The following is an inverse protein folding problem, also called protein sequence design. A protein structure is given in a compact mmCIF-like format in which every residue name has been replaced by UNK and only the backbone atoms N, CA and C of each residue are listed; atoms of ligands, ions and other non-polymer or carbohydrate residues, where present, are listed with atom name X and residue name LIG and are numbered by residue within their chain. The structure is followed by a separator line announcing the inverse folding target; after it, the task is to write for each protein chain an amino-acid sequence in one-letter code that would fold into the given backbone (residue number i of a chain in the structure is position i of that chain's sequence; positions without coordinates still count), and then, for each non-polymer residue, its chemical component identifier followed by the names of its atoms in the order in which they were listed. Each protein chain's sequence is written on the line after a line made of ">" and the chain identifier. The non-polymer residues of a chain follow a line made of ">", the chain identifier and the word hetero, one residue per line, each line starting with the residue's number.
data_IF_909029177315
#
_entry.id   IF_909029177315
#
_cell.length_a   1.000
_cell.length_b   1.000
_cell.length_c   1.000
_cell.angle_alpha   90.00
_cell.angle_beta   90.00
_cell.angle_gamma   90.00
#
_symmetry.space_group_name_H-M   'P 1'
#
loop_
_entity.id
_entity.type
_entity.pdbx_description
1 polymer ?
#
# COMPACT_ATOMS: atom_id res chain seq x y z
N UNK A 1 -6.62 1.93 30.49
CA UNK A 1 -5.04 1.31 29.81
C UNK A 1 -5.08 0.61 28.62
N UNK A 2 -5.39 1.46 27.86
CA UNK A 2 -5.44 0.83 26.51
C UNK A 2 -4.45 -0.12 25.77
N UNK A 3 -4.76 -1.02 25.45
CA UNK A 3 -3.69 -2.26 24.93
C UNK A 3 -2.72 -1.82 23.84
N UNK A 4 -1.33 -1.41 24.35
CA UNK A 4 -0.23 -0.95 23.52
C UNK A 4 0.17 -1.98 22.34
N UNK A 5 -1.26 -2.24 21.51
CA UNK A 5 -0.68 -3.39 20.45
C UNK A 5 0.09 -3.01 19.52
N UNK A 6 1.02 -3.21 19.07
CA UNK A 6 1.89 -2.93 17.88
C UNK A 6 0.47 -2.77 16.80
N UNK A 7 0.04 -1.52 16.08
CA UNK A 7 -0.52 -1.77 14.84
C UNK A 7 -0.33 -3.04 13.78
N UNK A 8 -0.84 -4.03 13.46
CA UNK A 8 -0.33 -4.83 12.20
C UNK A 8 -1.00 -4.03 10.41
N UNK A 9 -0.28 -4.02 9.74
CA UNK A 9 -0.16 -3.29 8.19
C UNK A 9 -0.23 -4.00 7.47
N UNK A 10 -1.03 -4.27 7.05
CA UNK A 10 -1.02 -5.44 5.80
C UNK A 10 -0.89 -4.33 4.26
N UNK A 11 0.12 -5.20 3.43
CA UNK A 11 0.31 -4.32 2.22
C UNK A 11 -0.21 -5.24 0.70
N UNK A 12 -1.00 -4.69 0.31
CA UNK A 12 -1.16 -5.53 -0.84
C UNK A 12 -1.04 -4.56 -2.04
N UNK A 13 -0.21 -5.51 -2.79
CA UNK A 13 0.48 -5.05 -4.00
C UNK A 13 0.98 -5.99 -4.70
N UNK A 14 1.37 -5.29 -6.23
CA UNK A 14 1.28 -5.52 -7.67
C UNK A 14 2.94 -5.74 -7.80
N UNK A 15 3.37 -6.63 -8.80
CA UNK A 15 4.90 -6.39 -9.38
C UNK A 15 4.61 -7.56 -10.23
N UNK A 16 5.15 -7.69 -11.37
CA UNK A 16 5.74 -8.70 -12.05
C UNK A 16 6.26 -7.99 -13.65
N UNK A 17 6.51 -8.94 -14.41
CA UNK A 17 7.05 -8.56 -15.83
C UNK A 17 6.55 -7.26 -16.26
N UNK A 18 5.19 -7.03 -16.43
CA UNK A 18 4.05 -6.23 -17.18
C UNK A 18 3.85 -5.14 -16.60
N UNK A 19 4.52 -4.79 -15.26
CA UNK A 19 4.05 -4.01 -14.14
C UNK A 19 5.36 -3.21 -13.71
N UNK A 20 6.12 -4.39 -13.39
CA UNK A 20 7.71 -3.97 -12.60
C UNK A 20 7.62 -4.26 -11.08
N UNK A 21 8.53 -3.56 -10.73
CA UNK A 21 8.85 -3.90 -8.75
C UNK A 21 7.86 -2.45 -8.37
N UNK A 22 7.87 -1.37 -9.17
CA UNK A 22 7.71 0.11 -8.57
C UNK A 22 6.57 -0.06 -6.96
N UNK A 23 5.61 -0.74 -7.81
CA UNK A 23 4.42 -0.57 -6.79
C UNK A 23 4.84 -1.34 -5.28
N UNK A 24 6.21 -2.58 -4.80
CA UNK A 24 7.27 -3.08 -3.90
C UNK A 24 7.79 -1.97 -3.48
N UNK A 25 8.29 -1.06 -4.35
CA UNK A 25 9.66 -0.56 -3.68
C UNK A 25 8.86 0.53 -3.05
N UNK A 26 8.21 1.05 -3.84
CA UNK A 26 7.58 2.66 -2.92
C UNK A 26 6.32 1.59 -1.40
N UNK A 27 5.97 0.89 -1.63
CA UNK A 27 5.49 0.06 -0.14
C UNK A 27 6.56 -0.69 0.63
N UNK A 28 7.20 -0.70 0.18
CA UNK A 28 8.81 -0.98 1.08
C UNK A 28 9.17 0.41 1.87
N UNK A 29 9.07 1.86 1.31
CA UNK A 29 9.34 2.52 1.93
C UNK A 29 8.31 2.93 2.76
N UNK A 30 7.20 3.14 2.38
CA UNK A 30 6.23 3.40 3.59
C UNK A 30 6.18 2.22 4.68
N UNK A 31 6.43 0.79 4.38
CA UNK A 31 6.79 0.34 5.44
C UNK A 31 7.66 -0.16 6.41
N UNK A 32 9.33 0.24 6.21
CA UNK A 32 9.80 1.07 6.90
C UNK A 32 9.50 2.17 7.87
N UNK A 33 9.02 3.20 7.53
CA UNK A 33 8.61 3.92 7.71
C UNK A 33 7.69 3.67 8.85
N UNK A 34 6.59 2.67 8.93
CA UNK A 34 5.64 2.18 9.74
C UNK A 34 6.34 1.94 10.69
N UNK A 35 7.17 0.73 10.42
CA UNK A 35 7.92 -0.09 11.11
C UNK A 35 8.56 0.45 11.88
N UNK A 36 8.94 1.94 12.00
CA UNK A 36 10.09 2.82 12.39
C UNK A 36 9.41 3.70 13.80
N UNK A 37 7.88 3.32 13.79
CA UNK A 37 6.95 4.05 14.77
C UNK A 37 6.37 3.05 15.14
N UNK A 38 6.64 1.38 15.27
CA UNK A 38 6.29 1.12 15.59
C UNK A 38 5.53 -0.38 15.63
N UNK A 39 4.94 0.17 14.06
CA UNK A 39 3.54 -1.11 13.43
C UNK A 39 4.67 -2.19 12.88
N UNK A 40 3.94 -3.05 13.04
CA UNK A 40 4.58 -4.48 11.98
C UNK A 40 3.68 -4.45 10.74
N UNK A 41 4.33 -5.25 9.86
CA UNK A 41 4.13 -5.14 8.64
C UNK A 41 4.46 -6.29 7.59
N UNK A 42 3.02 -6.71 6.90
CA UNK A 42 2.87 -8.05 6.53
C UNK A 42 2.60 -7.56 4.74
N UNK A 43 3.10 -8.28 3.87
CA UNK A 43 2.84 -8.03 2.47
C UNK A 43 2.49 -9.56 2.16
N UNK A 44 0.61 -9.50 1.10
CA UNK A 44 0.63 -10.21 0.57
C UNK A 44 1.54 -10.85 -0.92
N UNK A 45 2.23 -11.81 -0.98
CA UNK A 45 3.47 -12.51 -1.38
C UNK A 45 2.89 -13.36 -2.26
N UNK A 46 2.28 -13.00 -3.55
CA UNK A 46 2.03 -13.51 -5.00
C UNK A 46 3.68 -14.26 -5.70
N UNK A 47 3.78 -14.57 -6.19
CA UNK A 47 5.23 -15.03 -6.98
C UNK A 47 6.53 -14.03 -6.96
N UNK A 48 5.98 -13.24 -7.72
CA UNK A 48 6.54 -11.82 -8.52
C UNK A 48 6.43 -10.98 -7.70
N UNK A 49 5.92 -10.57 -6.41
CA UNK A 49 6.11 -9.65 -5.27
C UNK A 49 7.15 -10.32 -4.51
N UNK A 50 6.80 -11.60 -4.39
CA UNK A 50 7.79 -12.27 -3.52
C UNK A 50 9.30 -12.58 -3.88
N UNK A 51 9.26 -12.30 -4.96
CA UNK A 51 10.78 -12.57 -5.72
C UNK A 51 11.36 -10.98 -5.46
N UNK A 52 10.76 -9.92 -5.72
CA UNK A 52 11.03 -8.42 -5.37
C UNK A 52 11.43 -8.21 -3.80
N UNK A 53 10.48 -9.03 -3.13
CA UNK A 53 10.42 -8.78 -1.31
C UNK A 53 12.03 -9.84 -1.14
N UNK A 54 12.58 -10.52 -1.73
CA UNK A 54 13.38 -11.70 -1.66
C UNK A 54 14.67 -10.48 -1.66
N UNK A 55 14.44 -9.91 -3.12
CA UNK A 55 15.78 -8.68 -2.97
C UNK A 55 15.94 -7.22 -2.60
N UNK A 56 14.81 -7.23 -2.12
CA UNK A 56 14.87 -5.95 -1.20
C UNK A 56 14.33 -5.75 0.50
N UNK A 57 13.54 -6.40 0.71
CA UNK A 57 12.89 -6.35 1.42
C UNK A 57 13.49 -6.72 2.69
N UNK A 58 13.69 -5.73 4.38
CA UNK A 58 14.61 -5.63 5.31
C UNK A 58 13.47 -7.67 6.28
N UNK A 59 14.40 -7.75 7.35
CA UNK A 59 14.01 -8.79 7.98
C UNK A 59 12.55 -8.68 8.91
N UNK A 60 12.07 -7.33 8.97
CA UNK A 60 10.75 -7.12 9.83
C UNK A 60 9.86 -6.84 8.48
N UNK A 61 9.68 -7.22 7.02
CA UNK A 61 8.42 -7.41 6.55
C UNK A 61 8.27 -8.41 6.58
N UNK A 62 7.11 -8.94 7.07
CA UNK A 62 6.36 -10.47 7.09
C UNK A 62 5.68 -10.84 5.77
N UNK A 63 5.71 -12.00 5.55
CA UNK A 63 5.44 -12.51 4.34
C UNK A 63 3.90 -13.07 4.49
N UNK A 64 2.61 -13.13 4.10
CA UNK A 64 1.87 -13.88 4.02
C UNK A 64 1.65 -14.36 2.45
N UNK A 65 1.53 -16.10 2.24
CA UNK A 65 1.41 -16.74 0.89
C UNK A 65 0.35 -15.97 0.17
N UNK A 66 0.45 -15.69 -0.83
CA UNK A 66 -0.53 -15.64 -1.88
C UNK A 66 -0.27 -16.32 -3.65
N UNK A 67 -1.73 -16.45 -3.89
CA UNK A 67 -1.17 -18.01 -4.91
C UNK A 67 -1.01 -17.18 -6.14
N UNK A 68 -0.86 -15.83 -6.40
CA UNK A 68 -1.25 -14.79 -7.53
C UNK A 68 -1.48 -13.27 -7.23
N UNK A 69 -1.21 -12.22 -7.78
CA UNK A 69 -1.74 -11.36 -8.10
C UNK A 69 -3.39 -10.98 -8.37
N UNK A 70 -3.51 -12.11 -8.44
CA UNK A 70 -5.05 -11.79 -8.92
C UNK A 70 -5.94 -11.23 -7.70
N UNK A 71 -7.08 -10.65 -8.31
CA UNK A 71 -7.91 -9.86 -7.32
C UNK A 71 -8.80 -11.17 -6.60
N UNK A 72 -9.40 -12.56 -6.81
CA UNK A 72 -9.86 -13.44 -5.98
C UNK A 72 -8.77 -13.89 -4.99
N UNK A 73 -7.53 -14.14 -5.94
CA UNK A 73 -6.24 -15.16 -4.70
C UNK A 73 -5.59 -14.26 -3.58
N UNK A 74 -5.67 -12.44 -4.04
CA UNK A 74 -5.56 -11.66 -2.91
C UNK A 74 -6.52 -11.85 -1.94
N UNK A 75 -8.03 -11.73 -2.66
CA UNK A 75 -8.91 -11.45 -1.42
C UNK A 75 -8.62 -12.66 -0.56
N UNK A 76 -8.71 -14.48 -1.27
CA UNK A 76 -8.52 -15.53 -0.39
C UNK A 76 -6.64 -15.53 0.72
N UNK A 77 -5.98 -15.02 0.17
CA UNK A 77 -4.89 -14.74 1.15
C UNK A 77 -5.04 -13.62 2.03
N UNK A 78 -5.75 -12.52 2.12
CA UNK A 78 -6.33 -11.75 2.95
C UNK A 78 -7.26 -12.40 4.19
N UNK A 79 -7.97 -12.88 3.69
CA UNK A 79 -8.83 -13.68 4.98
C UNK A 79 -7.75 -14.49 5.64
N UNK A 80 -7.10 -15.60 5.29
CA UNK A 80 -6.09 -16.12 7.09
C UNK A 80 -5.23 -14.82 6.98
N UNK A 81 -4.95 -13.63 6.79
CA UNK A 81 -3.56 -12.69 7.23
C UNK A 81 -4.43 -12.23 8.60
N UNK A 82 -4.26 -11.86 9.89
CA UNK A 82 -4.38 -10.82 10.74
C UNK A 82 -3.85 -9.52 10.82
N UNK A 83 -4.43 -8.97 10.51
CA UNK A 83 -4.25 -7.46 10.91
C UNK A 83 -5.39 -6.32 10.76
N UNK A 84 -5.04 -5.09 11.60
CA UNK A 84 -5.50 -4.20 11.48
C UNK A 84 -6.42 -2.78 11.07
N UNK A 85 -4.89 -2.63 9.66
CA UNK A 85 -5.17 -1.45 8.76
C UNK A 85 -4.36 -2.45 7.29
N UNK A 86 -4.72 -1.87 6.34
CA UNK A 86 -4.37 -2.45 5.05
C UNK A 86 -4.08 -1.25 3.93
N UNK A 87 -2.76 -1.38 3.37
CA UNK A 87 -2.47 -0.18 1.90
C UNK A 87 -2.73 -1.47 0.87
N UNK A 88 -3.08 -0.30 0.02
CA UNK A 88 -3.03 -0.87 -1.45
C UNK A 88 -2.05 -0.25 -2.36
N UNK A 89 -1.18 -0.70 -3.54
CA UNK A 89 -0.80 -0.19 -4.11
C UNK A 89 -0.50 -1.33 -5.56
N UNK A 90 -1.69 -1.18 -5.89
CA UNK A 90 -2.49 -2.24 -6.93
C UNK A 90 -3.40 -1.82 -7.95
N UNK A 91 -2.89 -1.38 -9.23
CA UNK A 91 -4.06 -1.33 -10.34
C UNK A 91 -4.98 -2.10 -10.95
N UNK A 92 -4.79 -2.72 -10.95
CA UNK A 92 -6.63 -4.07 -11.15
C UNK A 92 -6.71 -4.57 -10.22
N UNK A 93 -6.57 -3.69 -8.79
CA UNK A 93 -7.74 -3.62 -7.78
C UNK A 93 -8.78 -2.88 -8.01
N UNK A 94 -10.04 -3.24 -8.15
CA UNK A 94 -11.10 -2.70 -7.98
C UNK A 94 -11.88 -2.14 -6.64
N UNK A 95 -12.75 -1.57 -6.58
CA UNK A 95 -13.24 -0.92 -5.40
C UNK A 95 -13.76 -1.78 -4.22
N UNK A 96 -14.82 -3.10 -5.09
CA UNK A 96 -15.47 -4.26 -4.51
C UNK A 96 -13.95 -5.06 -3.63
N UNK A 97 -13.46 -5.55 -4.06
CA UNK A 97 -12.28 -6.38 -3.94
C UNK A 97 -11.40 -5.19 -2.69
N UNK A 98 -10.87 -4.15 -2.87
CA UNK A 98 -10.44 -3.58 -1.51
C UNK A 98 -11.51 -3.51 -0.49
N UNK A 99 -12.55 -3.59 -0.95
CA UNK A 99 -13.57 -3.39 0.59
C UNK A 99 -13.63 -4.92 0.77
N UNK A 100 -13.46 -5.39 0.02
CA UNK A 100 -13.74 -6.67 0.94
C UNK A 100 -12.59 -7.14 1.91
N UNK A 101 -11.39 -6.94 1.02
CA UNK A 101 -10.14 -7.58 1.63
C UNK A 101 -9.57 -6.28 3.34
N UNK A 102 -10.53 -5.36 2.95
CA UNK A 102 -10.36 -4.19 4.15
C UNK A 102 -11.42 -4.70 4.96
N UNK A 103 -12.87 -5.64 4.92
CA UNK A 103 -13.06 -5.95 5.65
C UNK A 103 -14.12 -4.50 6.97
N UNK A 104 -13.94 -3.48 6.62
CA UNK A 104 -14.50 -2.44 7.21
C UNK A 104 -13.38 -1.47 8.28
N UNK A 105 -12.15 -2.17 7.80
CA UNK A 105 -10.94 -1.99 8.52
C UNK A 105 -9.90 -0.64 8.00
N UNK A 106 -9.22 0.56 8.89
CA UNK A 106 -8.75 1.45 7.88
C UNK A 106 -7.73 1.07 6.62
N UNK A 107 -8.22 1.46 5.68
CA UNK A 107 -7.63 1.72 4.37
C UNK A 107 -7.07 2.56 3.89
N UNK A 108 -5.67 2.44 3.35
CA UNK A 108 -4.87 3.63 2.67
C UNK A 108 -4.88 2.81 1.19
N UNK A 109 -5.15 4.02 -0.08
CA UNK A 109 -4.80 3.55 -1.44
C UNK A 109 -3.28 4.55 -2.09
N UNK A 110 -2.62 3.83 -2.51
CA UNK A 110 -1.70 4.72 -3.33
C UNK A 110 -2.28 4.30 -4.75
N UNK A 111 -2.85 5.11 -5.25
CA UNK A 111 -2.85 6.13 -6.98
C UNK A 111 -1.93 6.66 -7.41
N UNK A 112 -2.29 6.61 -8.56
CA UNK A 112 -1.52 7.75 -9.68
C UNK A 112 -1.94 8.20 -10.66
N UNK A 113 -3.46 7.73 -10.90
CA UNK A 113 -4.31 7.59 -12.19
C UNK A 113 -5.52 8.17 -12.28
N UNK A 114 -5.90 8.44 -11.22
CA UNK A 114 -7.74 8.94 -10.60
C UNK A 114 -8.31 8.54 -11.93
N UNK A 115 -8.39 7.10 -12.27
CA UNK A 115 -9.14 6.62 -13.31
C UNK A 115 -10.33 5.74 -13.05
N UNK A 116 -10.12 5.13 -11.69
CA UNK A 116 -11.52 4.53 -11.25
C UNK A 116 -11.91 4.57 -9.70
N UNK A 117 -12.93 4.03 -9.71
CA UNK A 117 -13.57 4.25 -7.88
C UNK A 117 -12.42 3.29 -7.00
N UNK A 118 -12.49 3.97 -5.90
CA UNK A 118 -11.69 3.13 -4.94
C UNK A 118 -12.28 2.80 -3.73
N UNK A 119 -12.24 1.88 -3.01
CA UNK A 119 -12.40 1.85 -1.46
C UNK A 119 -11.41 2.26 -0.53
N UNK A 120 -11.33 3.56 -0.13
CA UNK A 120 -10.13 4.56 0.71
C UNK A 120 -10.94 5.04 1.83
N UNK A 121 -10.04 4.83 2.68
CA UNK A 121 -10.52 6.27 4.07
C UNK A 121 -9.36 7.45 3.85
N UNK A 122 -8.14 6.73 3.55
CA UNK A 122 -7.16 7.58 3.41
C UNK A 122 -6.43 7.31 1.73
N UNK A 123 -5.90 8.14 1.29
CA UNK A 123 -6.03 8.44 -0.83
C UNK A 123 -4.45 9.46 -0.81
N UNK A 124 -3.58 8.66 -1.23
CA UNK A 124 -2.34 8.71 -1.37
C UNK A 124 -1.98 8.92 -2.78
N UNK A 125 -2.24 9.85 -3.77
CA UNK A 125 -1.20 10.57 -4.75
C UNK A 125 -0.47 11.42 -5.17
N UNK A 126 0.93 11.11 -5.14
CA UNK A 126 2.50 12.16 -4.96
C UNK A 126 2.19 13.09 -6.42
N UNK A 127 1.02 12.81 -7.31
CA UNK A 127 1.17 13.32 -9.03
C UNK A 127 1.63 15.20 -8.43
N UNK A 128 2.27 15.36 -9.48
CA UNK A 128 2.55 17.34 -9.43
C UNK A 128 1.19 17.80 -9.62
N UNK A 129 0.66 17.16 -10.27
CA UNK A 129 -0.96 18.15 -11.16
C UNK A 129 -2.03 17.64 -9.81
N UNK A 130 -1.55 16.50 -9.17
CA UNK A 130 -3.37 15.99 -8.50
C UNK A 130 -3.63 17.02 -8.17
N UNK A 131 -5.45 17.36 -8.31
CA UNK A 131 -6.11 18.32 -7.52
C UNK A 131 -7.29 17.34 -6.91
N UNK A 132 -7.94 17.39 -6.11
CA UNK A 132 -8.99 17.00 -5.05
C UNK A 132 -10.73 16.48 -6.10
N UNK A 133 -10.36 17.47 -7.07
CA UNK A 133 -11.34 17.49 -8.44
C UNK A 133 -11.40 15.93 -9.05
N UNK A 134 -10.14 15.85 -9.53
CA UNK A 134 -9.52 14.43 -10.11
C UNK A 134 -10.29 13.71 -9.57
N UNK A 135 -10.54 13.05 -7.96
CA UNK A 135 -10.96 12.01 -7.48
C UNK A 135 -12.95 12.05 -7.25
N UNK A 136 -13.31 13.30 -7.90
CA UNK A 136 -14.43 13.87 -7.69
C UNK A 136 -15.23 12.11 -7.64
N UNK A 137 -16.43 11.41 -6.94
CA UNK A 137 -16.77 10.56 -7.68
C UNK A 137 -15.91 9.30 -7.48
N UNK A 138 -14.70 9.46 -7.78
CA UNK A 138 -14.25 8.09 -7.39
C UNK A 138 -13.67 7.63 -5.65
N UNK A 139 -14.34 8.11 -5.10
CA UNK A 139 -14.03 7.97 -3.63
C UNK A 139 -14.99 8.55 -2.32
N UNK A 140 -15.41 7.67 -1.49
CA UNK A 140 -16.49 7.87 -0.50
C UNK A 140 -15.90 9.81 -0.07
N UNK A 141 -17.40 10.34 0.24
CA UNK A 141 -17.20 11.92 0.66
C UNK A 141 -16.14 11.99 2.04
N UNK A 142 -15.75 10.61 2.43
CA UNK A 142 -15.06 10.98 4.00
C UNK A 142 -13.54 10.85 4.08
N UNK A 143 -13.16 10.58 2.54
CA UNK A 143 -11.99 10.36 2.31
C UNK A 143 -11.08 10.82 2.19
N UNK A 144 -10.05 11.00 3.08
CA UNK A 144 -8.82 12.08 3.14
C UNK A 144 -7.94 11.95 2.22
N UNK A 145 -8.01 12.88 1.52
CA UNK A 145 -7.31 12.85 0.50
C UNK A 145 -5.65 13.18 0.42
N UNK A 146 -4.31 12.67 0.54
CA UNK A 146 -3.12 13.12 0.64
C UNK A 146 -2.38 13.34 -1.16
N UNK A 147 -2.42 14.73 -1.58
CA UNK A 147 -2.25 15.18 -2.97
C UNK A 147 -1.03 15.79 -3.27
N UNK A 148 -0.25 15.57 -4.05
CA UNK A 148 0.92 16.48 -4.83
C UNK A 148 2.42 15.78 -3.82
N UNK A 149 3.19 16.27 -4.67
CA UNK A 149 4.88 15.90 -4.18
C UNK A 149 5.32 15.81 -2.97
N UNK A 150 4.25 17.04 -1.96
CA UNK A 150 4.89 16.91 -0.40
C UNK A 150 4.42 15.23 0.11
N UNK A 151 3.71 14.77 -0.62
CA UNK A 151 3.27 13.27 0.12
C UNK A 151 4.08 12.29 -0.77
N UNK A 152 5.10 12.39 -1.76
CA UNK A 152 5.99 11.19 -2.45
C UNK A 152 7.02 10.38 -1.30
N UNK A 153 6.66 9.35 -1.52
CA UNK A 153 7.31 7.86 -1.14
C UNK A 153 8.19 8.17 -1.32
N UNK A 154 9.64 8.85 -1.03
CA UNK A 154 10.75 8.79 -1.19
C UNK A 154 11.78 7.98 -0.31
N UNK A 155 12.84 7.08 -0.94
CA UNK A 155 13.55 6.31 -0.16
C UNK A 155 14.62 7.42 0.83
N UNK A 156 14.67 7.23 1.94
CA UNK A 156 15.90 7.97 3.09
C UNK A 156 17.28 8.64 2.24
N UNK A 157 17.80 7.34 2.10
CA UNK A 157 18.74 7.60 1.11
C UNK A 157 19.24 8.62 0.30
N UNK A 158 17.89 9.34 -0.39
CA UNK A 158 17.63 10.65 -1.10
C UNK A 158 17.35 11.98 -0.24
N UNK A 159 16.97 11.66 0.88
CA UNK A 159 16.73 12.99 1.66
C UNK A 159 18.41 13.03 2.46
N UNK A 160 19.11 12.27 2.62
CA UNK A 160 20.39 12.08 2.88
C UNK A 160 21.23 12.64 2.03
N UNK A 161 20.92 12.15 0.42
CA UNK A 161 21.91 12.68 -0.22
C UNK A 161 21.85 14.29 -0.63
N UNK A 162 20.62 14.70 -0.29
CA UNK A 162 20.49 16.24 -0.50
C UNK A 162 20.86 17.04 0.69
N UNK A 163 20.81 16.34 1.90
CA UNK A 163 21.56 17.08 3.16
C UNK A 163 23.37 17.29 2.93
N UNK A 164 23.72 16.15 1.96
CA UNK A 164 25.18 16.25 1.52
C UNK A 164 25.80 16.75 0.69
N UNK A 165 24.83 17.03 -0.11
CA UNK A 165 25.09 18.33 -1.47
C UNK A 165 24.65 19.36 -0.89
#
# INVERSE_FOLDING_TARGET
>A
MTDLSRPRVLFVVDAGPDVGGGHVMRALTLAGALADRGATCAFLAAPDVATVLDAFADSRMERVAAAATTPEALVTAAEAAAFDAVVFDHFRLQREHQAEIAGGRPALVVDDLADRPLHAGLLLDPGPARRAEDYAGLVGAETRLLLGPAHALVRPAFATAREAA
#
